data_IF_515241878547
#
_entry.id   IF_515241878547
#
_cell.length_a   1.000
_cell.length_b   1.000
_cell.length_c   1.000
_cell.angle_alpha   90.00
_cell.angle_beta   90.00
_cell.angle_gamma   90.00
#
_symmetry.space_group_name_H-M   'P 1'
#
loop_
_entity.id
_entity.type
_entity.pdbx_description
1 polymer ?
#
# COMPACT_ATOMS: atom_id res chain seq x y z
N UNK A 1 -2.42 3.12 6.72
CA UNK A 1 -3.42 3.21 5.69
C UNK A 1 -5.10 2.97 5.41
N UNK A 2 -5.88 3.95 5.37
CA UNK A 2 -7.07 3.25 5.18
C UNK A 2 -7.52 2.20 4.66
N UNK A 3 -8.23 0.87 5.17
CA UNK A 3 -8.21 -0.25 4.70
C UNK A 3 -9.65 0.20 3.35
N UNK A 4 -10.46 0.85 3.73
CA UNK A 4 -11.51 1.44 2.87
C UNK A 4 -11.27 1.34 1.51
N UNK A 5 -9.85 1.96 1.06
CA UNK A 5 -8.37 1.66 -0.55
C UNK A 5 -9.07 0.34 -0.74
N UNK A 6 -9.13 -0.66 -0.15
CA UNK A 6 -8.97 -1.47 -0.87
C UNK A 6 -10.20 -2.42 -1.88
N UNK A 7 -11.23 -1.26 -1.61
CA UNK A 7 -12.71 -1.29 -2.55
C UNK A 7 -12.47 -0.62 -3.69
N UNK A 8 -11.54 0.01 -3.86
CA UNK A 8 -10.89 0.90 -5.54
C UNK A 8 -11.08 -0.01 -6.47
N UNK A 9 -11.88 -0.64 -7.34
CA UNK A 9 -11.83 -1.99 -8.28
C UNK A 9 -11.31 -1.02 -9.82
N UNK A 10 -11.63 -0.20 -9.64
CA UNK A 10 -10.41 0.64 -11.14
C UNK A 10 -9.54 1.53 -10.97
N UNK A 11 -8.95 1.09 -9.89
CA UNK A 11 -7.84 2.01 -10.15
C UNK A 11 -7.04 1.44 -10.75
N UNK A 12 -6.10 2.04 -11.52
CA UNK A 12 -4.56 1.15 -12.66
C UNK A 12 -3.32 1.51 -12.12
N UNK A 13 -3.10 2.69 -11.38
CA UNK A 13 -1.51 2.70 -10.48
C UNK A 13 -2.03 3.24 -9.04
N UNK A 14 -1.65 2.77 -8.57
CA UNK A 14 -1.97 3.55 -6.92
C UNK A 14 -0.38 3.28 -6.50
N UNK A 15 0.34 4.65 -5.89
CA UNK A 15 1.71 4.28 -5.72
C UNK A 15 1.63 5.85 -4.28
N UNK A 16 1.96 5.09 -3.13
CA UNK A 16 2.30 5.64 -1.93
C UNK A 16 3.49 5.84 -1.51
N UNK A 17 4.23 6.09 -2.70
CA UNK A 17 5.57 6.53 -2.14
C UNK A 17 5.83 7.48 -1.75
N UNK A 18 6.86 7.94 -0.41
CA UNK A 18 7.68 8.91 -0.18
C UNK A 18 6.85 9.94 0.99
N UNK A 19 6.05 9.56 1.07
CA UNK A 19 5.25 9.96 2.60
C UNK A 19 5.29 9.45 3.61
N UNK A 20 4.65 10.35 4.75
CA UNK A 20 5.04 9.38 6.29
C UNK A 20 3.47 8.68 6.59
N UNK A 21 3.53 7.71 5.79
CA UNK A 21 2.44 6.84 6.22
C UNK A 21 2.88 6.06 7.11
N UNK A 22 1.81 5.35 8.07
CA UNK A 22 2.56 4.44 9.62
C UNK A 22 1.10 3.32 9.47
N UNK A 23 2.04 2.34 10.45
CA UNK A 23 1.17 1.34 10.70
C UNK A 23 0.94 -0.04 9.58
N UNK A 24 -0.09 -0.94 9.96
CA UNK A 24 -0.17 -1.84 8.76
C UNK A 24 -0.36 -2.09 7.45
N UNK A 25 0.34 -2.19 6.26
CA UNK A 25 -0.42 -2.22 5.23
C UNK A 25 -1.61 -3.26 5.10
N UNK A 26 -2.55 -2.49 4.15
CA UNK A 26 -3.52 -3.16 3.81
C UNK A 26 -3.55 -4.40 3.01
N UNK A 27 -4.21 -5.54 2.86
CA UNK A 27 -3.35 -6.75 2.32
C UNK A 27 -4.62 -7.18 1.01
N UNK A 28 -5.78 -6.76 1.17
CA UNK A 28 -6.80 -6.75 0.03
C UNK A 28 -6.68 -5.71 -1.41
N UNK A 29 -7.66 -6.40 -1.99
CA UNK A 29 -7.92 -5.48 -3.03
C UNK A 29 -6.39 -5.48 -3.99
N UNK A 30 -6.29 -3.72 -4.29
CA UNK A 30 -4.91 -3.68 -5.32
C UNK A 30 -3.80 -3.82 -4.22
N UNK A 31 -3.78 -3.60 -2.87
CA UNK A 31 -2.52 -3.42 -2.60
C UNK A 31 -2.02 -5.03 -2.62
N UNK A 32 -2.39 -6.38 -2.22
CA UNK A 32 -2.18 -7.11 -2.80
C UNK A 32 -0.79 -7.63 -3.91
N UNK A 33 -1.25 -6.79 -4.73
CA UNK A 33 -0.35 -6.91 -6.48
C UNK A 33 0.17 -5.55 -6.52
N UNK A 34 0.79 -4.57 -5.37
CA UNK A 34 1.79 -3.80 -4.79
C UNK A 34 3.35 -4.07 -4.61
N UNK A 35 3.87 -3.84 -5.39
CA UNK A 35 5.56 -3.68 -5.16
C UNK A 35 6.16 -3.02 -3.61
N UNK A 36 7.18 -3.38 -3.20
CA UNK A 36 7.76 -2.07 -2.14
C UNK A 36 7.88 -1.50 -2.33
N UNK A 37 8.05 -0.77 -3.89
CA UNK A 37 8.30 0.09 -4.22
C UNK A 37 7.52 1.19 -4.66
N UNK A 38 5.96 0.87 -4.58
CA UNK A 38 4.94 1.29 -4.03
C UNK A 38 4.90 2.01 -2.85
N UNK A 39 5.45 1.63 -1.46
CA UNK A 39 5.32 2.03 -0.35
C UNK A 39 6.77 2.87 0.11
N UNK A 40 7.89 2.68 -0.83
CA UNK A 40 9.16 3.28 0.02
C UNK A 40 9.16 4.49 0.23
N UNK A 41 10.16 4.86 1.36
CA UNK A 41 9.92 6.23 1.95
C UNK A 41 9.09 6.15 3.32
N UNK A 42 8.30 5.19 3.11
CA UNK A 42 7.63 4.94 4.58
C UNK A 42 7.92 4.14 5.82
N UNK A 43 8.87 4.58 6.66
CA UNK A 43 9.73 3.97 7.28
C UNK A 43 8.74 2.98 8.30
N UNK A 44 7.82 3.77 8.72
CA UNK A 44 6.72 3.63 10.35
C UNK A 44 5.47 2.33 9.70
N UNK A 45 5.86 1.85 8.17
CA UNK A 45 4.85 0.58 7.50
C UNK A 45 5.69 -0.73 8.13
N UNK A 46 4.47 -1.59 8.30
CA UNK A 46 4.83 -2.38 8.40
C UNK A 46 3.56 -3.98 7.68
N UNK A 47 4.09 -4.75 8.01
CA UNK A 47 3.45 -5.97 6.84
C UNK A 47 3.74 -6.33 5.52
N UNK A 48 3.22 -7.08 4.78
CA UNK A 48 4.25 -7.79 3.28
C UNK A 48 3.25 -6.54 1.95
N UNK A 49 4.26 -5.93 1.43
CA UNK A 49 4.36 -5.83 0.18
C UNK A 49 5.22 -6.37 -0.21
N UNK A 50 4.35 -7.87 -1.11
CA UNK A 50 4.76 -9.33 -1.57
C UNK A 50 6.33 -8.47 -2.32
N UNK A 51 7.40 -9.33 -1.93
CA UNK A 51 9.18 -9.32 -2.09
C UNK A 51 9.03 -9.18 -3.69
#
# INVERSE_FOLDING_TARGET
IPKSLEKLQYIQVLDLSFNRLEGEIPSGGKFANLSAESFLGNYALCGAPNS
#
